data_IF_574773912398
#
_entry.id   IF_574773912398
#
_cell.length_a   1.000
_cell.length_b   1.000
_cell.length_c   1.000
_cell.angle_alpha   90.00
_cell.angle_beta   90.00
_cell.angle_gamma   90.00
#
_symmetry.space_group_name_H-M   'P 1'
#
loop_
_entity.id
_entity.type
_entity.pdbx_description
1 polymer ?
#
# COMPACT_ATOMS: atom_id res chain seq x y z
N UNK A 1 1.64 -17.53 18.95
CA UNK A 1 2.40 -16.59 19.47
C UNK A 1 2.92 -15.42 18.59
N UNK A 2 2.50 -14.24 19.34
CA UNK A 2 3.62 -13.09 18.33
C UNK A 2 4.48 -12.47 18.73
N UNK A 3 5.21 -12.02 17.95
CA UNK A 3 6.61 -11.28 18.05
C UNK A 3 6.74 -10.11 17.24
N UNK A 4 7.45 -8.89 17.79
CA UNK A 4 7.33 -7.47 17.19
C UNK A 4 8.77 -7.22 17.22
N UNK A 5 9.72 -6.74 16.26
CA UNK A 5 10.60 -5.75 16.31
C UNK A 5 10.15 -4.69 15.03
N UNK A 6 11.20 -3.44 15.68
CA UNK A 6 11.58 -2.44 14.26
C UNK A 6 12.80 -1.77 14.11
N UNK A 7 13.22 -1.71 13.31
CA UNK A 7 14.04 -1.26 12.45
C UNK A 7 14.08 0.54 11.77
N UNK A 8 15.57 1.10 11.72
CA UNK A 8 14.94 2.21 11.25
C UNK A 8 16.00 2.21 9.82
N UNK A 9 15.06 2.58 8.89
CA UNK A 9 15.38 2.61 7.34
C UNK A 9 15.76 4.10 6.84
N UNK A 10 16.07 4.74 7.53
CA UNK A 10 16.08 6.23 7.25
C UNK A 10 17.50 6.63 5.85
N UNK A 11 17.23 6.88 5.19
CA UNK A 11 17.91 6.86 3.91
C UNK A 11 18.95 8.18 4.28
N UNK A 12 20.02 8.41 3.78
CA UNK A 12 21.52 9.19 3.42
C UNK A 12 20.41 9.71 2.54
N UNK A 13 21.07 11.45 3.76
CA UNK A 13 20.46 12.88 2.79
C UNK A 13 21.18 12.52 1.31
N UNK A 14 19.93 13.08 0.20
CA UNK A 14 20.50 13.38 -1.41
C UNK A 14 19.75 12.19 -2.03
N UNK A 15 18.95 11.30 -1.59
CA UNK A 15 18.18 10.17 -2.21
C UNK A 15 17.16 10.80 -2.57
N UNK A 16 17.12 9.97 -4.02
CA UNK A 16 15.58 10.71 -4.71
C UNK A 16 14.10 9.71 -3.89
N UNK A 17 13.33 11.21 -3.73
CA UNK A 17 12.25 11.01 -3.06
C UNK A 17 10.71 10.33 -4.04
N UNK A 18 10.39 9.31 -3.66
CA UNK A 18 9.39 9.01 -4.44
C UNK A 18 7.76 9.90 -5.17
N UNK A 19 7.00 9.45 -5.73
CA UNK A 19 5.73 9.84 -5.47
C UNK A 19 5.53 11.02 -6.40
N UNK A 20 5.96 12.42 -6.81
CA UNK A 20 5.88 13.60 -7.41
C UNK A 20 6.40 13.60 -8.55
N UNK A 21 7.61 13.11 -8.44
CA UNK A 21 8.55 13.49 -9.83
C UNK A 21 9.79 12.97 -10.12
N UNK A 22 10.95 12.25 -10.76
CA UNK A 22 12.23 11.79 -10.47
C UNK A 22 13.40 12.45 -10.00
N UNK A 23 12.91 13.67 -9.82
CA UNK A 23 14.20 15.28 -9.63
C UNK A 23 14.23 15.51 -8.20
N UNK A 24 13.15 15.11 -7.23
CA UNK A 24 13.14 15.64 -5.75
C UNK A 24 14.04 15.07 -5.09
N UNK A 25 15.21 15.61 -4.88
CA UNK A 25 16.40 15.10 -3.83
C UNK A 25 15.88 15.60 -2.61
N UNK A 26 16.41 14.43 -1.61
CA UNK A 26 15.81 14.56 -0.06
C UNK A 26 17.13 15.70 0.47
N UNK A 27 16.61 16.70 1.50
CA UNK A 27 17.69 17.98 2.11
C UNK A 27 17.37 17.67 3.23
N UNK A 28 16.75 16.96 4.29
CA UNK A 28 16.89 16.94 5.62
C UNK A 28 15.34 16.00 6.25
N UNK A 29 15.67 15.52 7.70
CA UNK A 29 14.98 14.57 7.28
C UNK A 29 13.89 15.34 8.65
N UNK A 30 12.48 14.90 8.15
CA UNK A 30 11.63 15.47 9.51
C UNK A 30 11.44 14.44 10.21
N UNK A 31 11.37 13.34 10.35
CA UNK A 31 10.83 12.21 11.17
C UNK A 31 11.61 10.59 10.61
N UNK A 32 12.43 9.52 10.95
CA UNK A 32 13.05 8.68 10.84
C UNK A 32 11.83 7.64 10.40
N UNK A 33 12.32 7.10 9.28
CA UNK A 33 11.44 6.22 8.59
C UNK A 33 11.94 5.22 9.33
N UNK A 34 10.79 3.85 8.89
CA UNK A 34 10.31 2.57 10.24
C UNK A 34 10.46 1.54 9.31
N UNK A 35 10.93 0.59 9.66
CA UNK A 35 10.11 -1.04 8.88
C UNK A 35 10.04 -1.77 10.29
N UNK A 36 8.51 -1.96 10.47
CA UNK A 36 8.53 -3.07 11.65
C UNK A 36 7.73 -4.32 11.22
N UNK A 37 8.24 -5.43 11.81
CA UNK A 37 8.25 -7.01 11.66
C UNK A 37 6.89 -7.42 12.17
N UNK A 38 6.31 -8.32 12.74
CA UNK A 38 5.20 -8.96 13.08
C UNK A 38 5.19 -10.38 12.86
N UNK A 39 5.65 -11.10 13.87
CA UNK A 39 6.15 -12.29 13.52
C UNK A 39 4.78 -12.93 13.97
N UNK A 40 4.28 -14.36 13.90
CA UNK A 40 3.25 -15.04 13.53
C UNK A 40 3.35 -16.58 13.87
N UNK A 41 3.58 -17.34 15.13
CA UNK A 41 3.43 -18.79 14.85
C UNK A 41 2.42 -19.36 15.48
N UNK A 42 1.84 -20.29 15.06
CA UNK A 42 1.14 -21.60 16.03
C UNK A 42 1.03 -22.74 14.97
N UNK A 43 1.50 -24.15 15.84
CA UNK A 43 1.77 -25.27 15.36
C UNK A 43 2.81 -25.21 13.95
N UNK A 44 2.74 -25.74 13.21
CA UNK A 44 3.89 -25.08 11.84
C UNK A 44 3.50 -24.19 11.42
N UNK A 45 2.58 -23.35 11.33
CA UNK A 45 2.40 -22.36 10.75
C UNK A 45 2.70 -21.38 10.89
N UNK A 46 3.63 -19.94 9.99
CA UNK A 46 4.31 -19.02 10.54
C UNK A 46 4.24 -17.93 9.37
N UNK A 47 4.18 -17.04 10.20
CA UNK A 47 4.05 -15.96 8.39
C UNK A 47 4.96 -14.85 9.56
N UNK A 48 5.17 -13.97 8.53
CA UNK A 48 4.86 -12.62 8.83
C UNK A 48 4.71 -11.02 8.41
N UNK A 49 4.13 -10.20 8.85
CA UNK A 49 3.75 -9.12 8.23
C UNK A 49 4.97 -8.21 8.54
N UNK A 50 4.78 -7.40 7.86
CA UNK A 50 5.75 -5.81 8.05
C UNK A 50 5.12 -4.57 7.42
N UNK A 51 4.89 -3.59 8.16
CA UNK A 51 5.17 -2.70 8.20
C UNK A 51 6.33 -1.30 7.63
N UNK A 52 6.21 -1.01 6.62
CA UNK A 52 7.44 -0.29 5.65
C UNK A 52 7.19 1.32 5.61
N UNK A 53 7.20 2.26 6.24
CA UNK A 53 7.54 3.12 5.65
C UNK A 53 8.02 3.84 4.86
N UNK A 54 7.65 3.50 3.22
CA UNK A 54 7.93 3.76 1.57
C UNK A 54 6.73 3.92 1.03
N UNK A 55 7.16 4.46 -0.06
CA UNK A 55 6.07 4.17 -1.30
C UNK A 55 5.08 3.48 -1.55
N UNK A 56 6.14 2.02 -1.50
CA UNK A 56 5.42 0.93 -2.66
C UNK A 56 7.10 0.17 -2.64
N UNK A 57 6.66 -1.15 -3.02
CA UNK A 57 7.52 -2.48 -3.87
C UNK A 57 7.37 -2.47 -5.58
N UNK A 58 8.19 -2.32 -6.13
CA UNK A 58 8.04 -2.83 -7.14
C UNK A 58 7.97 -4.40 -7.14
N UNK A 59 6.95 -5.19 -7.75
CA UNK A 59 6.84 -6.70 -7.78
C UNK A 59 8.24 -7.84 -7.47
N UNK A 60 9.35 -7.42 -8.58
CA UNK A 60 10.29 -7.97 -8.66
C UNK A 60 11.06 -7.63 -7.67
N UNK A 61 11.24 -6.53 -7.15
CA UNK A 61 11.83 -6.29 -5.64
C UNK A 61 11.48 -6.86 -4.24
N UNK A 62 9.80 -7.08 -4.58
CA UNK A 62 9.14 -7.53 -3.54
C UNK A 62 9.22 -9.11 -3.29
N UNK A 63 9.14 -9.71 -4.21
CA UNK A 63 9.63 -11.01 -4.37
C UNK A 63 11.56 -11.65 -4.13
N UNK A 64 12.49 -10.25 -4.39
CA UNK A 64 13.50 -10.91 -4.10
C UNK A 64 13.89 -10.18 -2.25
N UNK A 65 13.15 -9.27 -1.70
CA UNK A 65 13.01 -8.93 -0.12
C UNK A 65 12.49 -10.63 0.27
N UNK A 66 10.88 -10.60 0.04
CA UNK A 66 10.71 -11.75 0.60
C UNK A 66 11.61 -13.28 0.30
N UNK A 67 12.01 -13.60 -0.67
CA UNK A 67 12.92 -14.50 -0.43
C UNK A 67 14.33 -14.43 0.18
N UNK A 68 14.74 -13.42 0.18
CA UNK A 68 15.96 -13.26 1.15
C UNK A 68 15.73 -13.15 2.45
N UNK A 69 14.96 -12.47 2.71
CA UNK A 69 14.30 -12.53 3.85
C UNK A 69 13.52 -13.75 4.84
N UNK A 70 12.60 -14.34 4.03
CA UNK A 70 12.98 -15.98 4.29
C UNK A 70 13.96 -16.73 4.35
N UNK A 71 14.97 -16.87 3.73
CA UNK A 71 15.99 -17.71 3.91
C UNK A 71 16.81 -17.32 5.16
N UNK A 72 16.90 -15.63 5.51
CA UNK A 72 17.82 -16.07 7.04
C UNK A 72 16.81 -16.65 8.20
N UNK A 73 15.03 -16.00 8.14
CA UNK A 73 14.62 -16.63 9.30
C UNK A 73 13.75 -18.31 9.45
N UNK A 74 14.20 -18.46 8.07
CA UNK A 74 13.62 -20.23 8.10
C UNK A 74 11.87 -19.98 7.50
N UNK A 75 11.45 -18.97 7.25
CA UNK A 75 9.90 -18.81 7.10
C UNK A 75 9.50 -19.12 4.78
N UNK A 76 8.64 -19.16 4.85
CA UNK A 76 8.82 -19.86 3.24
C UNK A 76 8.26 -18.39 2.67
N UNK A 77 8.86 -17.85 1.81
CA UNK A 77 8.51 -16.26 0.78
C UNK A 77 7.18 -16.00 0.83
N UNK A 78 6.71 -16.89 0.41
CA UNK A 78 5.54 -16.52 0.33
C UNK A 78 4.02 -16.42 1.86
N UNK A 79 4.44 -16.77 3.06
CA UNK A 79 4.32 -16.32 4.18
C UNK A 79 4.94 -14.65 4.84
N UNK A 80 5.62 -14.15 3.88
CA UNK A 80 6.20 -12.41 4.18
C UNK A 80 4.89 -11.94 3.82
N UNK A 81 4.05 -10.89 4.00
CA UNK A 81 4.05 -9.82 3.77
C UNK A 81 4.61 -8.23 4.06
N UNK A 82 4.49 -7.89 2.82
CA UNK A 82 5.76 -6.32 3.09
C UNK A 82 4.45 -5.58 2.22
N UNK A 83 4.06 -4.84 3.81
CA UNK A 83 2.90 -3.32 3.29
C UNK A 83 4.08 -2.46 3.36
N UNK A 84 3.55 -1.48 2.42
CA UNK A 84 4.41 -0.11 2.40
C UNK A 84 3.19 0.79 3.08
N UNK A 85 3.43 1.83 3.86
CA UNK A 85 2.79 2.69 4.13
C UNK A 85 2.36 4.13 2.93
N UNK A 86 3.24 3.97 2.00
CA UNK A 86 2.97 4.51 0.97
C UNK A 86 2.77 6.51 1.28
N UNK A 87 3.80 6.54 1.93
CA UNK A 87 4.77 7.80 1.87
C UNK A 87 5.38 8.26 1.04
N UNK A 88 5.18 9.76 0.61
CA UNK A 88 5.50 9.88 -0.90
C UNK A 88 7.45 11.03 -0.42
N UNK A 89 7.70 10.65 1.04
CA UNK A 89 8.60 11.24 1.45
C UNK A 89 10.10 10.26 1.87
N UNK A 90 9.92 9.36 0.74
CA UNK A 90 10.80 8.05 1.18
C UNK A 90 11.46 7.97 -0.20
N UNK A 91 12.75 7.44 0.15
CA UNK A 91 13.43 6.68 -1.44
C UNK A 91 12.22 5.91 -2.49
N UNK A 92 12.55 6.18 -3.66
CA UNK A 92 12.06 5.42 -5.00
C UNK A 92 12.17 3.57 -4.62
N UNK A 93 11.73 2.83 -4.28
CA UNK A 93 11.66 1.83 -4.55
C UNK A 93 10.56 0.71 -5.24
N UNK A 94 10.17 1.62 -5.66
CA UNK A 94 8.68 1.29 -7.26
C UNK A 94 9.51 1.34 -8.67
N UNK A 95 9.92 2.15 -8.84
CA UNK A 95 10.58 2.30 -10.34
C UNK A 95 9.85 2.49 -11.22
N UNK A 96 8.54 2.87 -11.32
CA UNK A 96 7.73 3.65 -12.15
C UNK A 96 8.18 4.44 -13.10
N UNK A 97 8.17 4.06 -14.58
CA UNK A 97 8.07 4.58 -16.01
C UNK A 97 7.13 6.00 -15.60
N UNK A 98 8.20 7.40 -15.30
CA UNK A 98 7.76 8.23 -15.47
C UNK A 98 7.91 8.90 -13.83
N UNK A 99 8.13 8.25 -13.09
CA UNK A 99 8.73 8.46 -11.55
C UNK A 99 10.05 8.34 -11.03
N UNK A 100 11.13 8.16 -11.96
CA UNK A 100 12.26 7.44 -11.40
C UNK A 100 12.81 6.11 -10.94
N UNK A 101 13.83 5.62 -11.06
CA UNK A 101 14.18 4.02 -11.19
C UNK A 101 14.25 4.20 -9.78
N UNK A 102 14.25 2.64 -9.37
CA UNK A 102 14.81 1.93 -7.86
C UNK A 102 16.32 2.58 -7.41
N UNK A 103 16.19 2.84 -6.10
CA UNK A 103 17.16 3.34 -5.51
C UNK A 103 17.97 2.08 -4.94
N UNK A 104 18.59 1.17 -5.88
CA UNK A 104 19.48 0.31 -5.51
C UNK A 104 20.21 0.11 -4.37
N UNK A 105 20.86 1.09 -4.12
CA UNK A 105 21.98 1.38 -3.12
C UNK A 105 21.05 1.75 -1.97
N UNK A 106 20.00 2.62 -1.75
CA UNK A 106 19.24 2.24 -0.83
C UNK A 106 18.60 1.15 -0.08
N UNK A 107 18.18 0.12 -0.98
CA UNK A 107 17.97 -1.06 -0.89
C UNK A 107 18.99 -2.40 -0.85
N UNK A 108 19.90 -1.67 -0.78
CA UNK A 108 21.11 -3.43 -0.60
C UNK A 108 21.57 -2.81 0.66
N UNK A 109 21.84 -1.52 0.73
CA UNK A 109 22.56 -1.63 1.82
C UNK A 109 22.16 -1.19 3.41
N UNK A 110 20.85 -0.43 2.96
CA UNK A 110 19.72 -0.04 4.48
C UNK A 110 18.68 -0.92 4.40
N UNK A 111 18.14 -0.91 2.99
CA UNK A 111 16.38 -1.54 3.21
C UNK A 111 16.35 -2.95 3.96
N UNK A 112 17.04 -3.98 2.57
CA UNK A 112 17.85 -5.39 3.17
C UNK A 112 17.95 -5.58 4.41
N UNK A 113 18.89 -5.31 4.67
CA UNK A 113 19.89 -5.67 5.65
C UNK A 113 18.44 -5.30 7.35
N UNK A 114 18.12 -3.92 7.35
CA UNK A 114 17.09 -3.54 8.05
C UNK A 114 16.08 -4.80 8.11
N UNK A 115 14.90 -4.92 7.14
CA UNK A 115 13.98 -6.09 7.24
C UNK A 115 14.54 -7.30 7.10
N UNK A 116 15.58 -7.95 7.03
CA UNK A 116 16.37 -9.02 7.79
C UNK A 116 16.23 -9.04 8.95
N UNK A 117 17.13 -7.91 9.59
CA UNK A 117 17.00 -8.24 11.19
C UNK A 117 15.63 -8.21 11.81
N UNK A 118 14.93 -7.10 11.68
CA UNK A 118 13.49 -7.20 12.15
C UNK A 118 13.09 -8.06 11.77
N UNK A 119 13.15 -8.86 11.06
CA UNK A 119 12.20 -10.21 11.09
C UNK A 119 12.40 -11.34 11.85
N UNK A 120 14.09 -11.08 12.31
CA UNK A 120 15.20 -12.16 13.08
C UNK A 120 14.55 -11.82 14.40
N UNK A 121 14.70 -10.61 14.73
CA UNK A 121 13.96 -9.91 16.41
C UNK A 121 13.06 -9.97 16.59
N UNK A 122 11.70 -10.02 15.71
CA UNK A 122 10.52 -10.18 15.66
C UNK A 122 10.32 -11.88 15.69
N UNK A 123 11.06 -12.63 15.15
CA UNK A 123 10.76 -14.28 15.68
C UNK A 123 11.33 -14.64 16.69
N UNK A 124 12.57 -14.42 17.37
CA UNK A 124 13.17 -14.26 18.37
C UNK A 124 12.14 -13.69 19.59
N UNK A 125 11.17 -12.42 19.60
CA UNK A 125 10.71 -12.39 20.22
C UNK A 125 9.14 -12.53 20.52
N UNK A 126 8.81 -14.04 19.70
CA UNK A 126 7.75 -14.74 19.74
C UNK A 126 7.02 -15.63 21.15
N UNK A 127 6.01 -15.00 21.88
CA UNK A 127 5.46 -15.53 23.31
C UNK A 127 3.58 -15.64 23.04
N UNK A 128 3.20 -16.29 23.82
CA UNK A 128 1.81 -16.06 23.74
C UNK A 128 1.01 -14.86 23.94
N UNK A 129 0.35 -15.12 22.70
CA UNK A 129 -0.88 -13.67 22.65
C UNK A 129 -2.16 -14.02 22.76
N UNK A 130 -2.56 -13.04 22.72
CA UNK A 130 -4.29 -12.63 22.60
C UNK A 130 -4.48 -11.08 22.26
N UNK A 131 -5.27 -11.47 21.60
CA UNK A 131 -6.17 -9.80 20.45
C UNK A 131 -7.49 -9.35 20.74
N UNK A 132 -7.36 -8.00 20.94
CA UNK A 132 -8.52 -7.40 20.42
C UNK A 132 -8.88 -6.20 19.44
N UNK A 133 -9.86 -6.43 18.73
CA UNK A 133 -10.12 -5.27 17.63
C UNK A 133 -11.47 -4.19 18.33
N UNK A 134 -10.96 -3.00 17.93
CA UNK A 134 -12.17 -1.84 17.61
C UNK A 134 -12.00 -1.37 16.23
N UNK A 135 -13.25 -0.75 15.82
CA UNK A 135 -13.25 0.47 14.56
C UNK A 135 -14.40 1.13 14.95
N UNK A 136 -13.27 2.66 14.76
CA UNK A 136 -14.56 3.47 14.61
C UNK A 136 -14.46 4.58 13.43
N UNK A 137 -15.10 5.62 13.60
CA UNK A 137 -15.08 6.46 11.88
C UNK A 137 -14.03 7.35 12.02
N UNK A 138 -13.45 7.50 11.11
CA UNK A 138 -12.32 9.00 10.84
C UNK A 138 -12.74 9.64 10.12
N UNK A 139 -11.99 10.96 9.81
CA UNK A 139 -12.60 11.96 9.02
C UNK A 139 -11.61 11.85 8.57
N UNK A 140 -10.34 11.60 8.72
CA UNK A 140 -8.97 12.74 8.61
C UNK A 140 -8.73 12.01 6.23
N UNK A 141 -9.65 10.71 6.05
CA UNK A 141 -9.55 10.78 4.53
C UNK A 141 -10.81 11.63 3.96
N UNK A 142 -10.61 11.71 2.71
CA UNK A 142 -11.76 11.81 1.84
C UNK A 142 -11.53 11.80 0.31
N UNK A 143 -12.64 11.42 -0.06
CA UNK A 143 -12.59 10.67 -1.95
C UNK A 143 -12.09 11.89 -2.43
N UNK A 144 -10.50 11.28 -3.37
CA UNK A 144 -9.41 12.56 -4.06
C UNK A 144 -10.37 12.68 -5.62
N UNK A 145 -11.35 12.08 -5.94
CA UNK A 145 -11.71 12.30 -6.93
C UNK A 145 -11.78 13.45 -7.41
N UNK A 146 -12.34 14.99 -7.64
CA UNK A 146 -13.13 15.63 -7.62
C UNK A 146 -13.73 16.33 -8.89
N UNK A 147 -15.08 16.20 -8.86
CA UNK A 147 -15.02 16.49 -10.42
C UNK A 147 -15.16 17.90 -10.51
N UNK A 148 -15.07 18.63 -11.63
CA UNK A 148 -14.27 19.45 -12.21
C UNK A 148 -15.84 20.91 -12.66
N UNK A 149 -16.15 21.22 -13.04
CA UNK A 149 -17.03 22.48 -13.63
C UNK A 149 -17.12 21.84 -14.49
N UNK A 150 -16.18 21.88 -15.17
CA UNK A 150 -16.04 21.42 -17.35
C UNK A 150 -16.47 19.46 -17.12
N UNK A 151 -16.41 19.08 -16.04
CA UNK A 151 -17.21 17.55 -16.12
C UNK A 151 -15.45 16.29 -16.19
N UNK A 152 -14.60 17.09 -15.68
CA UNK A 152 -13.35 16.39 -16.04
C UNK A 152 -13.25 16.13 -14.28
N UNK A 153 -12.42 14.64 -14.28
CA UNK A 153 -12.32 14.27 -12.41
C UNK A 153 -10.56 15.36 -12.36
N UNK A 154 -10.37 15.66 -11.39
CA UNK A 154 -9.10 16.10 -11.26
C UNK A 154 -9.01 15.55 -9.74
N UNK A 155 -7.54 15.53 -9.11
CA UNK A 155 -7.46 15.40 -7.66
C UNK A 155 -7.97 17.04 -6.86
N UNK A 156 -8.58 16.40 -6.03
CA UNK A 156 -8.61 17.33 -4.96
C UNK A 156 -9.84 16.40 -3.86
N UNK A 157 -10.46 17.61 -3.41
CA UNK A 157 -11.50 17.24 -2.23
C UNK A 157 -12.84 16.92 -2.47
N UNK A 158 -13.40 15.41 -2.62
CA UNK A 158 -14.98 15.22 -3.50
C UNK A 158 -15.66 15.05 -2.06
N UNK A 159 -16.61 15.54 -1.54
CA UNK A 159 -17.05 15.23 -0.20
C UNK A 159 -18.67 14.07 -0.93
N UNK A 160 -18.56 14.00 -2.02
CA UNK A 160 -19.42 13.14 -1.99
C UNK A 160 -19.05 12.29 -2.44
N UNK A 161 -17.74 12.44 -2.73
CA UNK A 161 -17.18 10.86 -3.21
C UNK A 161 -17.43 9.46 -2.24
N UNK A 162 -17.21 8.47 -2.61
CA UNK A 162 -17.21 7.44 -1.77
C UNK A 162 -16.31 6.96 -1.38
N UNK A 163 -16.04 6.39 0.15
CA UNK A 163 -14.48 5.84 0.50
C UNK A 163 -15.10 5.35 1.72
N UNK A 164 -13.75 4.55 2.33
CA UNK A 164 -14.03 3.60 3.73
C UNK A 164 -13.69 4.62 4.82
N UNK A 165 -14.43 5.59 5.97
CA UNK A 165 -14.56 6.12 6.90
C UNK A 165 -13.97 4.98 8.32
N UNK A 166 -13.63 3.93 8.32
CA UNK A 166 -13.18 2.71 8.75
C UNK A 166 -11.80 3.16 9.24
N UNK A 167 -11.32 2.88 10.45
CA UNK A 167 -10.33 3.56 11.36
C UNK A 167 -10.39 2.34 12.01
N UNK A 168 -9.39 0.98 11.85
CA UNK A 168 -9.67 0.03 12.25
C UNK A 168 -8.54 -0.24 13.82
N UNK A 169 -8.29 -0.41 14.85
CA UNK A 169 -7.44 -0.63 16.13
C UNK A 169 -7.60 -2.16 16.15
N UNK A 170 -6.29 -2.88 16.13
CA UNK A 170 -5.99 -4.11 16.05
C UNK A 170 -4.89 -3.75 17.33
N UNK A 171 -5.18 -4.76 18.97
CA UNK A 171 -4.16 -4.60 20.01
C UNK A 171 -3.85 -6.54 19.83
N UNK A 172 -2.75 -6.02 20.08
CA UNK A 172 -2.08 -8.00 20.53
C UNK A 172 -0.69 -7.31 21.77
N UNK A 173 -1.39 -8.38 22.59
CA UNK A 173 -0.76 -8.36 24.49
C UNK A 173 -0.28 -9.30 24.82
N UNK A 174 0.88 -9.94 25.51
CA UNK A 174 0.75 -11.28 26.22
C UNK A 174 -0.23 -11.59 26.77
N UNK A 175 -0.38 -12.86 26.91
CA UNK A 175 -1.56 -13.80 27.28
C UNK A 175 -1.36 -13.50 28.86
N UNK A 176 -0.18 -13.95 29.40
CA UNK A 176 0.08 -14.25 30.69
C UNK A 176 0.44 -12.82 31.78
N UNK A 177 1.16 -11.65 31.04
CA UNK A 177 1.79 -10.92 31.90
C UNK A 177 0.86 -9.65 31.68
N UNK A 178 -0.17 -9.60 30.64
CA UNK A 178 -1.06 -8.71 29.51
C UNK A 178 -0.35 -7.22 29.35
N UNK A 179 1.09 -7.57 29.11
CA UNK A 179 2.20 -6.67 28.38
C UNK A 179 1.43 -6.03 27.21
N UNK A 180 1.51 -5.06 26.57
CA UNK A 180 1.49 -4.72 25.03
C UNK A 180 2.45 -5.59 24.39
N UNK A 181 2.05 -6.10 22.80
CA UNK A 181 3.15 -6.42 21.93
C UNK A 181 3.24 -5.82 20.96
N UNK A 182 2.00 -5.40 20.30
CA UNK A 182 1.99 -4.39 18.99
C UNK A 182 0.79 -4.01 18.82
N UNK A 183 0.32 -2.34 18.48
CA UNK A 183 -0.72 -1.92 18.12
C UNK A 183 -0.95 -2.08 16.85
N UNK A 184 -1.80 -2.45 15.66
CA UNK A 184 -1.82 -2.00 14.46
C UNK A 184 -3.01 -0.68 14.58
N UNK A 185 -2.85 0.40 13.55
CA UNK A 185 -3.87 0.70 12.95
C UNK A 185 -4.50 0.49 11.49
N UNK A 186 -5.06 0.40 11.04
CA UNK A 186 -5.84 0.07 9.60
C UNK A 186 -6.26 1.38 9.35
N UNK A 187 -6.39 2.08 8.17
CA UNK A 187 -7.43 2.80 7.53
C UNK A 187 -6.57 3.26 6.06
N UNK A 188 -7.25 3.60 5.29
CA UNK A 188 -7.17 3.66 3.89
C UNK A 188 -6.99 5.41 3.66
N UNK A 189 -5.71 5.65 3.16
CA UNK A 189 -5.12 7.04 3.12
C UNK A 189 -3.86 7.79 2.21
N UNK A 190 -3.47 8.30 1.54
CA UNK A 190 -2.95 8.64 0.83
C UNK A 190 -1.85 9.11 2.12
N UNK A 191 -0.33 8.89 2.08
CA UNK A 191 0.71 9.57 2.34
C UNK A 191 1.21 11.07 2.26
N UNK A 192 0.23 11.67 1.57
CA UNK A 192 0.73 12.90 0.83
C UNK A 192 0.66 14.29 1.64
N UNK A 193 0.31 14.41 2.72
CA UNK A 193 -0.29 15.53 3.37
C UNK A 193 0.55 17.06 3.27
N UNK A 194 2.03 16.02 3.18
CA UNK A 194 3.03 16.98 3.16
C UNK A 194 3.47 17.48 1.57
N UNK A 195 2.83 17.07 1.00
CA UNK A 195 2.84 17.29 -0.59
C UNK A 195 4.28 17.43 -1.42
N UNK A 196 4.48 18.09 -2.50
CA UNK A 196 6.14 17.91 -2.82
C UNK A 196 6.77 19.13 -2.26
N UNK A 197 8.03 18.47 -1.56
CA UNK A 197 8.80 19.39 -0.66
C UNK A 197 9.78 17.99 -0.94
N UNK A 198 11.22 18.41 0.48
CA UNK A 198 12.74 17.52 0.63
C UNK A 198 12.71 17.07 1.74
N UNK A 199 12.24 16.86 2.19
CA UNK A 199 12.31 15.57 3.37
C UNK A 199 12.14 14.85 3.63
N UNK A 200 12.46 13.71 4.44
CA UNK A 200 11.95 12.68 4.79
C UNK A 200 11.30 12.43 5.69
N UNK A 201 9.71 11.41 5.32
CA UNK A 201 9.15 11.31 6.50
C UNK A 201 8.43 10.49 6.37
N UNK A 202 7.86 9.56 7.47
CA UNK A 202 6.55 9.21 7.53
C UNK A 202 4.97 9.44 7.26
N UNK A 203 5.10 11.03 6.80
CA UNK A 203 3.87 12.06 6.79
C UNK A 203 2.84 11.86 8.18
N UNK A 204 1.74 12.37 7.65
CA UNK A 204 0.53 12.10 9.11
C UNK A 204 0.56 11.05 9.90
N UNK A 205 0.75 9.54 9.12
CA UNK A 205 1.21 8.21 10.27
C UNK A 205 1.66 8.58 10.71
N UNK A 206 3.12 8.71 10.80
CA UNK A 206 3.85 8.65 11.68
C UNK A 206 3.91 9.26 12.78
N UNK A 207 3.12 10.56 13.02
CA UNK A 207 2.67 11.24 13.85
C UNK A 207 1.68 10.65 14.81
N UNK A 208 0.94 9.81 13.88
CA UNK A 208 -0.53 8.90 14.42
C UNK A 208 -0.03 7.53 15.45
N UNK A 209 1.36 7.19 14.94
CA UNK A 209 2.14 6.02 15.12
C UNK A 209 2.63 6.66 16.53
N UNK A 210 3.22 7.32 16.65
CA UNK A 210 4.28 8.08 17.47
C UNK A 210 3.51 8.59 18.75
N UNK A 211 2.09 9.20 18.83
CA UNK A 211 1.12 9.41 20.06
C UNK A 211 0.81 8.54 20.29
N UNK A 212 -0.26 7.51 19.41
CA UNK A 212 -0.47 5.65 20.06
C UNK A 212 0.45 4.89 20.92
N UNK A 213 1.73 5.21 20.71
CA UNK A 213 2.79 4.95 21.50
C UNK A 213 2.96 5.01 22.74
N UNK A 214 3.18 6.56 22.68
CA UNK A 214 3.43 7.04 23.67
C UNK A 214 2.33 7.37 24.65
N UNK A 215 1.10 7.11 24.35
CA UNK A 215 -0.17 7.11 25.51
C UNK A 215 -0.30 5.13 25.80
N UNK A 216 0.43 4.34 24.50
CA UNK A 216 -0.31 2.68 25.22
C UNK A 216 0.62 2.29 25.71
N UNK A 217 2.09 2.95 25.42
CA UNK A 217 2.85 2.28 26.22
C UNK A 217 3.40 1.08 24.97
N UNK A 218 3.32 0.59 23.59
CA UNK A 218 2.91 -0.47 23.13
C UNK A 218 3.90 0.36 21.39
N UNK A 219 4.55 -0.43 21.29
CA UNK A 219 5.23 -0.22 19.68
C UNK A 219 3.88 -0.14 18.95
N UNK A 220 3.15 0.70 18.04
CA UNK A 220 2.18 0.93 17.28
C UNK A 220 2.52 0.66 15.38
N UNK A 221 2.05 0.24 14.39
CA UNK A 221 2.35 0.02 13.34
C UNK A 221 1.00 0.94 12.37
N UNK A 222 1.09 1.29 11.36
CA UNK A 222 -0.13 2.03 10.54
C UNK A 222 0.07 0.54 9.13
N UNK A 223 -1.12 -0.03 8.82
CA UNK A 223 -0.74 -0.35 7.62
C UNK A 223 -2.13 0.11 6.64
N UNK A 224 -1.99 0.22 5.64
CA UNK A 224 -2.87 1.03 4.40
C UNK A 224 -3.62 0.23 3.86
N UNK A 225 -4.86 0.75 3.94
CA UNK A 225 -6.17 0.41 3.34
C UNK A 225 -6.19 0.66 2.10
N UNK A 226 -8.05 0.64 1.73
CA UNK A 226 -7.82 0.99 0.33
C UNK A 226 -8.10 2.86 0.45
N UNK A 227 -6.57 3.25 -0.42
CA UNK A 227 -6.41 4.69 -0.45
C UNK A 227 -5.96 5.18 -2.04
N UNK A 228 -6.61 4.82 -2.87
CA UNK A 228 -6.30 5.20 -4.13
C UNK A 228 -6.98 5.78 -4.93
N UNK A 229 -8.48 6.24 -4.30
CA UNK A 229 -9.06 7.09 -4.53
C UNK A 229 -9.69 8.14 -3.54
N UNK A 230 -8.20 8.12 -2.47
CA UNK A 230 -8.71 8.58 -0.93
C UNK A 230 -7.49 9.35 -0.18
N UNK A 231 -7.59 10.39 -0.53
CA UNK A 231 -6.21 11.47 0.24
C UNK A 231 -6.72 12.51 1.52
N UNK A 232 -5.22 12.72 2.00
CA UNK A 232 -5.97 13.70 3.27
C UNK A 232 -6.67 14.68 2.80
N UNK A 233 -7.42 14.98 4.35
CA UNK A 233 -8.62 15.75 4.14
C UNK A 233 -8.03 17.06 4.77
N UNK A 234 -7.46 18.14 3.89
CA UNK A 234 -6.44 19.31 4.65
C UNK A 234 -7.71 20.74 4.85
N UNK A 235 -7.17 21.22 5.59
CA UNK A 235 -7.62 22.81 5.76
C UNK A 235 -7.28 23.35 4.54
N UNK A 236 -6.93 23.33 3.75
CA UNK A 236 -6.71 23.90 2.74
C UNK A 236 -7.00 23.95 1.61
N UNK A 237 -8.25 22.62 1.68
CA UNK A 237 -9.41 22.75 0.70
C UNK A 237 -8.85 21.35 -0.64
N UNK A 238 -7.41 21.02 -0.03
CA UNK A 238 -6.64 20.02 -1.10
C UNK A 238 -6.34 18.85 -0.60
N UNK A 239 -5.00 17.85 -1.35
CA UNK A 239 -5.25 16.42 -1.03
C UNK A 239 -3.67 16.30 -0.42
N UNK A 240 -3.15 17.68 -0.68
CA UNK A 240 -1.72 17.96 -0.62
C UNK A 240 -1.74 18.95 0.21
N UNK A 241 -0.26 19.41 0.73
CA UNK A 241 0.07 20.82 1.77
C UNK A 241 1.37 20.61 1.90
N UNK A 242 2.00 20.37 3.29
CA UNK A 242 3.31 21.35 3.89
C UNK A 242 3.26 20.52 5.24
N UNK A 243 4.49 20.33 5.79
CA UNK A 243 4.66 19.62 7.02
C UNK A 243 3.53 20.58 8.32
N UNK A 244 2.89 21.44 8.15
CA UNK A 244 1.89 22.09 9.30
C UNK A 244 0.73 21.04 8.95
N UNK A 245 0.59 20.99 7.28
CA UNK A 245 -0.67 19.78 7.31
C UNK A 245 -0.27 18.27 7.86
N UNK A 246 0.57 17.47 7.82
CA UNK A 246 1.41 17.20 8.54
C UNK A 246 1.03 16.59 9.71
N UNK A 247 1.32 17.78 10.60
CA UNK A 247 1.20 17.99 11.84
C UNK A 247 -0.38 18.13 12.35
N UNK A 248 -0.92 19.07 11.83
CA UNK A 248 -2.68 18.93 12.01
C UNK A 248 -2.94 16.97 11.51
N UNK A 249 -3.33 17.07 10.52
CA UNK A 249 -3.78 16.01 10.14
C UNK A 249 -3.12 14.79 10.93
N UNK A 250 -1.92 14.59 11.56
CA UNK A 250 -1.25 13.39 11.99
C UNK A 250 -1.95 13.14 13.37
N UNK A 251 -1.88 14.97 13.87
CA UNK A 251 -2.94 15.03 15.69
C UNK A 251 -4.10 14.73 15.22
N UNK A 252 -5.01 14.90 14.31
CA UNK A 252 -6.71 14.16 14.39
C UNK A 252 -6.64 12.61 14.22
N UNK A 253 -5.63 12.00 13.13
CA UNK A 253 -4.86 10.93 13.13
C UNK A 253 -4.88 10.47 14.50
N UNK A 254 -4.19 10.41 15.57
CA UNK A 254 -3.66 9.97 16.27
C UNK A 254 -4.47 10.14 17.78
N UNK A 255 -5.71 11.72 17.59
CA UNK A 255 -6.70 11.81 18.76
C UNK A 255 -7.76 10.45 18.35
N UNK A 256 -8.18 10.02 16.78
CA UNK A 256 -8.82 8.96 16.82
C UNK A 256 -8.40 7.34 16.53
N UNK A 257 -7.11 7.11 16.45
CA UNK A 257 -6.43 5.79 16.75
C UNK A 257 -6.13 5.72 18.48
N UNK A 258 -6.32 6.82 19.02
CA UNK A 258 -5.80 7.00 20.74
C UNK A 258 -7.86 6.10 21.34
N UNK A 259 -8.90 7.11 20.41
CA UNK A 259 -10.15 6.65 20.92
C UNK A 259 -10.49 5.29 19.96
N UNK A 260 -9.67 4.35 19.37
CA UNK A 260 -10.22 3.25 19.07
C UNK A 260 -9.73 2.62 19.71
N UNK A 261 -8.33 2.95 20.27
CA UNK A 261 -7.43 2.05 21.30
C UNK A 261 -8.32 1.47 22.57
N UNK A 262 -8.42 3.30 23.17
CA UNK A 262 -9.58 3.02 24.17
C UNK A 262 -10.83 2.65 23.89
N UNK A 263 -11.06 1.68 23.04
CA UNK A 263 -12.70 1.24 22.64
C UNK A 263 -12.59 -0.26 22.47
N UNK A 264 -11.08 -0.46 22.42
CA UNK A 264 -11.16 -2.06 22.19
C UNK A 264 -11.93 -2.87 23.55
N UNK A 265 -12.35 -3.64 23.01
CA UNK A 265 -13.28 -4.73 23.42
C UNK A 265 -12.32 -5.91 24.26
N UNK A 266 -13.07 -7.50 24.38
CA UNK A 266 -12.26 -8.62 25.25
C UNK A 266 -11.39 -9.38 24.63
N UNK A 267 -10.24 -9.33 24.83
CA UNK A 267 -9.17 -9.98 24.61
C UNK A 267 -9.53 -11.29 24.14
N UNK A 268 -8.88 -11.96 23.39
CA UNK A 268 -9.17 -13.24 22.82
C UNK A 268 -8.03 -13.85 22.09
N UNK A 269 -8.24 -15.22 22.19
CA UNK A 269 -7.53 -16.27 21.53
C UNK A 269 -7.69 -15.91 19.88
N UNK A 270 -6.83 -15.84 18.97
CA UNK A 270 -6.86 -16.05 17.63
C UNK A 270 -6.15 -17.31 17.14
N UNK A 271 -6.57 -17.71 16.37
CA UNK A 271 -5.98 -18.99 15.29
C UNK A 271 -5.64 -18.55 14.30
N UNK A 272 -4.24 -18.65 14.32
CA UNK A 272 -3.37 -18.45 12.90
C UNK A 272 -3.60 -19.61 11.68
N UNK A 273 -4.32 -18.66 10.64
CA UNK A 273 -4.57 -19.50 9.30
C UNK A 273 -3.88 -18.74 7.86
N UNK A 274 -3.16 -19.13 7.43
CA UNK A 274 -2.47 -18.56 6.07
C UNK A 274 -3.31 -19.42 5.13
N UNK A 275 -4.56 -18.91 4.33
CA UNK A 275 -4.87 -19.49 3.20
C UNK A 275 -3.62 -18.66 2.10
N UNK A 276 -3.69 -19.88 1.05
CA UNK A 276 -2.63 -19.19 -0.17
C UNK A 276 -3.19 -19.79 -1.11
N UNK A 277 -2.57 -19.16 -2.74
CA UNK A 277 -2.85 -19.50 -3.88
C UNK A 277 -2.36 -18.42 -4.96
N UNK A 278 -2.95 -19.00 -6.41
CA UNK A 278 -2.35 -18.39 -7.15
C UNK A 278 -3.27 -17.41 -7.64
N UNK A 279 -3.18 -15.89 -8.19
CA UNK A 279 -4.22 -15.19 -8.26
C UNK A 279 -4.30 -14.60 -10.01
N UNK A 280 -5.04 -15.23 -10.70
CA UNK A 280 -5.02 -14.64 -12.36
C UNK A 280 -5.63 -13.67 -12.60
N UNK A 281 -5.42 -12.72 -13.28
CA UNK A 281 -6.34 -11.42 -14.16
C UNK A 281 -5.60 -11.24 -15.29
N UNK A 282 -7.34 -11.77 -16.01
CA UNK A 282 -6.44 -11.20 -17.65
C UNK A 282 -6.30 -10.06 -18.53
N UNK A 283 -5.10 -9.84 -18.96
CA UNK A 283 -4.74 -9.01 -19.89
C UNK A 283 -5.41 -8.72 -21.02
N UNK A 284 -5.84 -7.22 -21.67
CA UNK A 284 -6.41 -6.65 -22.68
C UNK A 284 -4.88 -6.79 -23.81
N UNK A 285 -6.00 -7.45 -25.26
CA UNK A 285 -4.98 -7.29 -26.32
C UNK A 285 -4.45 -5.43 -26.67
N UNK A 286 -3.35 -5.66 -27.39
CA UNK A 286 -2.98 -4.70 -28.11
C UNK A 286 -4.38 -3.56 -28.48
N UNK A 287 -4.38 -1.88 -28.06
CA UNK A 287 -4.52 -1.14 -28.59
C UNK A 287 -4.49 -0.94 -29.77
N UNK A 288 -5.65 -0.87 -31.34
CA UNK A 288 -5.16 -0.95 -32.57
C UNK A 288 -4.48 0.06 -33.09
N UNK A 289 -3.92 -0.25 -33.94
CA UNK A 289 -2.08 0.54 -34.38
C UNK A 289 -2.30 2.00 -34.99
N UNK A 290 -3.35 2.01 -35.82
CA UNK A 290 -3.73 3.35 -36.15
C UNK A 290 -3.89 4.87 -34.77
N UNK A 291 -5.10 3.89 -33.71
CA UNK A 291 -4.86 5.07 -32.63
C UNK A 291 -3.77 4.99 -31.61
N UNK A 292 -2.82 3.77 -31.58
CA UNK A 292 -1.60 4.15 -31.19
C UNK A 292 -0.72 4.78 -31.91
N UNK A 293 -0.51 4.97 -33.26
CA UNK A 293 0.22 6.09 -33.96
C UNK A 293 -0.83 7.73 -33.79
N UNK A 294 -1.64 7.85 -33.80
CA UNK A 294 -2.16 9.19 -33.79
C UNK A 294 -2.46 9.69 -32.60
N UNK A 295 -2.04 9.02 -31.65
CA UNK A 295 -1.94 9.49 -30.13
C UNK A 295 -0.38 9.64 -30.04
N UNK A 296 0.19 8.99 -30.43
CA UNK A 296 2.16 8.83 -30.00
C UNK A 296 2.36 10.15 -30.77
N UNK A 297 1.76 10.65 -31.79
CA UNK A 297 2.13 12.30 -32.92
C UNK A 297 1.81 13.20 -32.13
N UNK A 298 0.53 13.03 -30.99
CA UNK A 298 0.70 14.38 -29.82
C UNK A 298 1.80 14.88 -28.83
N UNK A 299 2.85 13.68 -28.84
CA UNK A 299 4.05 13.71 -28.21
C UNK A 299 5.35 14.88 -28.49
N UNK A 300 5.90 15.70 -29.13
CA UNK A 300 6.56 16.03 -29.92
C UNK A 300 7.93 16.28 -29.63
N UNK A 301 8.17 16.25 -28.29
CA UNK A 301 9.33 16.12 -26.94
C UNK A 301 8.96 15.21 -25.95
N UNK A 302 9.11 14.10 -26.27
CA UNK A 302 9.56 13.05 -25.46
C UNK A 302 10.30 12.62 -24.21
N UNK A 303 11.28 13.08 -24.29
CA UNK A 303 12.44 13.11 -23.45
C UNK A 303 12.01 14.96 -22.33
N UNK A 304 11.14 15.84 -22.57
CA UNK A 304 11.12 16.38 -21.49
C UNK A 304 9.74 16.06 -20.90
N UNK A 305 9.25 14.88 -20.83
CA UNK A 305 7.94 13.90 -20.30
C UNK A 305 8.52 13.89 -19.10
N UNK A 306 7.70 13.52 -17.97
CA UNK A 306 8.14 12.97 -16.70
C UNK A 306 6.59 12.46 -16.46
N UNK A 307 6.30 11.95 -15.17
CA UNK A 307 5.10 11.16 -14.74
C UNK A 307 4.08 10.64 -15.99
N UNK A 308 2.89 11.04 -15.86
CA UNK A 308 1.87 10.52 -16.60
C UNK A 308 1.82 10.70 -17.40
N UNK A 309 2.49 11.57 -18.19
CA UNK A 309 2.84 12.23 -19.95
C UNK A 309 3.90 11.18 -20.09
N UNK A 310 4.90 11.17 -19.38
CA UNK A 310 5.99 9.68 -20.09
C UNK A 310 5.37 8.19 -19.82
N UNK A 311 4.49 7.70 -18.99
CA UNK A 311 3.75 6.93 -18.87
C UNK A 311 3.32 6.27 -20.27
N UNK A 312 2.29 7.72 -20.73
CA UNK A 312 1.05 7.39 -21.70
C UNK A 312 1.63 7.26 -23.35
N UNK A 313 3.27 8.32 -23.24
CA UNK A 313 3.97 8.42 -24.65
C UNK A 313 4.74 6.29 -24.15
N UNK A 314 5.20 6.21 -23.42
CA UNK A 314 5.51 4.70 -23.67
C UNK A 314 4.61 4.07 -23.78
N UNK A 315 3.30 3.72 -23.34
CA UNK A 315 2.56 2.44 -23.64
C UNK A 315 2.03 2.82 -25.46
N UNK A 316 1.87 4.02 -25.72
CA UNK A 316 1.95 3.67 -27.24
C UNK A 316 2.84 3.89 -28.10
N UNK A 317 3.80 4.03 -28.00
CA UNK A 317 5.29 3.82 -28.43
C UNK A 317 5.41 2.15 -28.44
N UNK A 318 5.39 1.76 -26.94
CA UNK A 318 5.70 0.18 -27.16
C UNK A 318 4.75 -0.46 -27.56
N UNK A 319 3.22 -0.04 -28.02
CA UNK A 319 2.07 -0.59 -28.32
C UNK A 319 2.41 -0.55 -30.17
N UNK A 320 3.14 0.53 -30.52
CA UNK A 320 3.69 0.63 -32.02
C UNK A 320 4.69 -0.04 -32.32
N UNK A 321 5.41 -0.56 -31.65
CA UNK A 321 6.94 -1.38 -31.81
C UNK A 321 6.30 -2.87 -31.59
N UNK A 322 5.56 -2.99 -30.68
CA UNK A 322 4.65 -4.41 -30.79
C UNK A 322 4.20 -4.71 -32.01
N UNK A 323 3.92 -3.88 -32.35
CA UNK A 323 3.11 -4.04 -33.72
C UNK A 323 4.16 -4.46 -34.99
N UNK A 324 5.18 -3.30 -35.34
CA UNK A 324 6.24 -3.28 -35.74
C UNK A 324 7.39 -4.61 -35.81
N UNK A 325 7.44 -5.07 -34.54
CA UNK A 325 8.11 -6.78 -34.42
C UNK A 325 7.14 -7.83 -34.81
N UNK A 326 5.65 -7.40 -35.43
CA UNK A 326 4.76 -8.65 -36.12
C UNK A 326 4.40 -9.25 -34.08
N UNK A 327 3.74 -8.25 -33.47
CA UNK A 327 2.46 -9.43 -32.92
C UNK A 327 3.32 -10.13 -31.88
N UNK A 328 4.57 -10.24 -31.10
CA UNK A 328 5.16 -11.35 -30.32
C UNK A 328 3.66 -11.89 -29.26
N UNK A 329 3.83 -12.92 -29.19
CA UNK A 329 3.21 -13.54 -27.69
C UNK A 329 3.82 -12.75 -26.92
N UNK A 330 2.59 -12.36 -26.39
CA UNK A 330 2.62 -12.21 -24.68
C UNK A 330 2.09 -12.72 -23.38
N UNK A 331 2.22 -12.33 -22.28
CA UNK A 331 1.67 -12.78 -21.08
C UNK A 331 0.12 -12.34 -20.74
N UNK A 332 -1.47 -12.96 -21.18
CA UNK A 332 -2.48 -13.21 -21.28
C UNK A 332 -3.18 -12.50 -20.11
N UNK A 333 -2.55 -13.02 -18.79
CA UNK A 333 -3.13 -12.78 -17.69
C UNK A 333 -1.62 -12.18 -16.68
N UNK A 334 -2.20 -11.02 -15.95
CA UNK A 334 -0.86 -11.05 -14.54
C UNK A 334 -1.17 -12.40 -13.55
N UNK A 335 -0.17 -12.90 -12.99
CA UNK A 335 -0.39 -13.66 -11.94
C UNK A 335 0.50 -13.64 -10.96
N UNK A 336 0.26 -13.70 -10.00
CA UNK A 336 0.89 -13.66 -8.20
C UNK A 336 0.50 -14.49 -7.00
N UNK A 337 1.37 -14.81 -6.60
CA UNK A 337 1.38 -15.42 -5.14
C UNK A 337 0.33 -14.84 -4.20
N UNK A 338 -0.37 -15.14 -3.68
CA UNK A 338 -1.68 -14.69 -3.13
C UNK A 338 -1.76 -15.17 -1.76
N UNK A 339 -1.25 -14.44 -0.54
CA UNK A 339 -1.25 -15.01 1.39
C UNK A 339 -2.06 -14.14 1.68
N UNK A 340 -3.56 -14.99 2.51
CA UNK A 340 -4.24 -13.77 3.16
C UNK A 340 -3.96 -14.52 4.88
N UNK A 341 -3.78 -13.65 5.03
CA UNK A 341 -2.77 -14.15 6.72
C UNK A 341 -4.17 -13.60 7.62
N UNK A 342 -5.13 -14.65 8.69
CA UNK A 342 -5.67 -15.10 9.38
C UNK A 342 -5.71 -15.02 10.92
N UNK A 343 -6.19 -14.21 11.94
CA UNK A 343 -5.96 -14.18 13.22
C UNK A 343 -7.66 -14.09 13.61
N UNK A 344 -8.06 -15.16 13.87
CA UNK A 344 -9.38 -15.50 14.91
C UNK A 344 -10.39 -14.55 13.56
N UNK A 345 -10.96 -13.35 14.08
CA UNK A 345 -11.78 -12.62 13.10
C UNK A 345 -11.43 -11.27 12.37
N UNK A 346 -9.84 -11.53 11.99
CA UNK A 346 -9.38 -10.47 11.45
C UNK A 346 -8.46 -11.52 10.36
N UNK A 347 -8.73 -10.56 9.09
CA UNK A 347 -8.10 -11.38 8.10
C UNK A 347 -7.02 -10.22 7.43
N UNK A 348 -5.98 -10.26 7.09
CA UNK A 348 -5.29 -9.48 6.61
C UNK A 348 -5.17 -9.79 4.94
N UNK A 349 -5.21 -9.04 3.95
CA UNK A 349 -5.83 -9.24 2.84
C UNK A 349 -4.87 -8.22 1.60
N UNK A 350 -3.51 -8.88 1.11
CA UNK A 350 -2.46 -8.12 0.62
C UNK A 350 -3.13 -7.74 -1.09
N UNK A 351 -3.03 -6.44 -1.41
CA UNK A 351 -2.90 -5.84 -2.85
C UNK A 351 -1.92 -5.16 -3.36
N UNK A 352 -1.20 -5.74 -4.71
CA UNK A 352 0.07 -5.10 -5.21
C UNK A 352 -0.74 -4.00 -6.04
N UNK A 353 -1.12 -3.21 -5.89
CA UNK A 353 -2.34 -2.35 -6.25
C UNK A 353 -2.45 -0.85 -5.01
N UNK A 354 -2.68 0.04 -5.59
CA UNK A 354 -3.49 1.67 -4.80
C UNK A 354 -5.04 1.00 -4.95
N UNK A 355 -5.48 0.01 -4.15
CA UNK A 355 -7.04 0.18 -4.19
C UNK A 355 -8.07 1.08 -4.34
N UNK A 356 -9.39 0.89 -4.58
CA UNK A 356 -10.16 2.21 -4.52
C UNK A 356 -11.03 1.81 -3.69
N UNK A 357 -11.86 2.60 -2.97
CA UNK A 357 -12.80 2.00 -1.82
C UNK A 357 -13.75 1.47 -1.70
N UNK A 358 -14.35 1.26 -2.92
CA UNK A 358 -15.02 0.48 -3.47
C UNK A 358 -14.81 -0.87 -3.28
N UNK A 359 -13.81 -1.26 -3.90
CA UNK A 359 -12.83 -2.44 -3.99
C UNK A 359 -13.10 -3.31 -2.89
N UNK A 360 -12.84 -2.73 -1.72
CA UNK A 360 -12.62 -2.75 -0.09
C UNK A 360 -13.57 -3.58 0.05
N UNK A 361 -14.94 -2.20 0.46
CA UNK A 361 -16.16 -2.49 0.99
C UNK A 361 -16.93 -3.53 0.36
N UNK A 362 -17.04 -3.98 -0.84
CA UNK A 362 -17.21 -4.48 -1.50
C UNK A 362 -16.80 -5.92 -1.28
N UNK A 363 -15.35 -6.23 -1.24
CA UNK A 363 -14.62 -7.37 -0.47
C UNK A 363 -15.02 -7.52 0.97
N UNK A 364 -15.08 -7.00 2.12
CA UNK A 364 -15.46 -6.69 3.14
C UNK A 364 -17.47 -7.40 3.28
N UNK A 365 -18.17 -6.58 2.39
CA UNK A 365 -19.51 -7.10 2.45
C UNK A 365 -19.64 -8.48 2.55
N UNK A 366 -18.74 -9.19 1.68
CA UNK A 366 -19.31 -10.70 1.15
C UNK A 366 -18.00 -11.83 2.13
N UNK A 367 -17.40 -11.00 2.88
CA UNK A 367 -15.96 -11.82 3.46
C UNK A 367 -16.79 -12.40 4.28
N UNK A 368 -16.35 -13.70 4.43
CA UNK A 368 -16.87 -14.15 5.84
C UNK A 368 -16.33 -14.22 7.34
N UNK A 369 -15.05 -13.36 7.07
CA UNK A 369 -14.09 -12.73 7.95
C UNK A 369 -14.58 -11.38 8.68
N UNK A 370 -15.06 -11.28 9.93
CA UNK A 370 -15.66 -9.76 10.19
C UNK A 370 -15.02 -8.82 10.08
N UNK A 371 -13.41 -8.66 9.94
CA UNK A 371 -12.61 -7.78 10.09
C UNK A 371 -11.82 -7.88 9.03
N UNK A 372 -12.13 -8.05 7.76
CA UNK A 372 -11.13 -8.00 6.50
C UNK A 372 -10.88 -6.70 5.56
N UNK A 373 -9.02 -6.53 6.59
CA UNK A 373 -8.31 -5.73 6.31
C UNK A 373 -7.53 -5.54 4.63
N UNK A 374 -8.28 -5.15 3.69
CA UNK A 374 -7.31 -4.95 2.65
C UNK A 374 -6.18 -3.99 2.71
N UNK A 375 -5.34 -4.20 2.20
CA UNK A 375 -3.78 -3.85 2.53
C UNK A 375 -3.54 -3.50 1.00
N UNK A 376 -3.33 -1.73 1.10
CA UNK A 376 -2.35 -1.80 -0.65
C UNK A 376 -0.75 -1.69 -0.63
N UNK A 377 -0.92 -1.27 -1.60
CA UNK A 377 0.75 -1.61 -1.79
C UNK A 377 1.24 -2.50 -1.22
N UNK A 378 1.19 -3.69 -1.02
CA UNK A 378 1.29 -4.65 -0.27
C UNK A 378 2.04 -5.96 -1.17
N UNK A 379 3.48 -6.69 -0.99
CA UNK A 379 3.63 -7.37 -1.96
C UNK A 379 4.09 -7.23 -3.43
N UNK A 380 3.97 -5.78 -3.99
CA UNK A 380 4.66 -5.37 -5.33
C UNK A 380 3.31 -3.93 -5.19
N UNK A 381 3.75 -3.39 -6.62
CA UNK A 381 2.97 -2.13 -7.24
C UNK A 381 2.69 -2.29 -8.51
N UNK A 382 1.42 -2.30 -8.95
CA UNK A 382 0.92 -2.38 -10.66
C UNK A 382 -0.01 -1.07 -10.37
N UNK A 383 0.41 -0.02 -10.18
CA UNK A 383 -0.51 1.32 -10.12
C UNK A 383 -1.45 1.01 -9.35
N UNK A 384 -2.89 1.84 -10.13
CA UNK A 384 -4.20 1.69 -9.59
C UNK A 384 -5.38 0.74 -9.56
N UNK A 385 -6.03 0.29 -8.31
CA UNK A 385 -7.36 -0.82 -9.03
C UNK A 385 -8.42 -0.01 -8.81
N UNK A 386 -9.11 0.39 -10.12
CA UNK A 386 -9.88 1.55 -9.72
C UNK A 386 -11.30 -0.03 -9.42
N UNK A 387 -12.65 0.82 -9.10
CA UNK A 387 -13.61 0.03 -9.66
C UNK A 387 -14.18 0.30 -11.17
N UNK A 388 -14.97 -0.84 -11.62
CA UNK A 388 -15.06 -0.71 -12.62
C UNK A 388 -15.80 0.32 -13.34
N UNK A 389 -17.17 0.88 -12.35
CA UNK A 389 -18.00 2.69 -13.10
C UNK A 389 -17.32 3.10 -12.88
N UNK A 390 -16.03 3.30 -12.27
CA UNK A 390 -14.91 4.85 -12.32
C UNK A 390 -14.09 4.71 -13.52
N UNK A 391 -14.18 3.88 -14.50
CA UNK A 391 -13.77 4.14 -15.78
C UNK A 391 -14.00 4.69 -16.75
N UNK A 392 -15.13 4.98 -16.70
CA UNK A 392 -15.79 5.21 -17.82
C UNK A 392 -15.74 7.41 -17.41
N UNK A 393 -15.40 7.55 -16.00
CA UNK A 393 -15.30 9.30 -15.50
C UNK A 393 -13.62 9.63 -16.05
N UNK A 394 -13.05 8.46 -15.99
CA UNK A 394 -10.87 8.88 -16.63
C UNK A 394 -11.00 9.70 -15.23
N UNK A 395 -9.54 10.37 -15.37
CA UNK A 395 -8.70 10.77 -14.54
C UNK A 395 -7.33 10.59 -14.17
N UNK A 396 -6.93 10.96 -13.52
CA UNK A 396 -5.38 10.19 -13.04
C UNK A 396 -5.39 8.96 -12.23
N UNK A 397 -5.80 8.41 -12.17
CA UNK A 397 -6.06 7.07 -11.34
C UNK A 397 -6.07 6.17 -12.52
N UNK A 398 -7.14 6.35 -13.08
CA UNK A 398 -7.93 5.65 -14.75
C UNK A 398 -6.53 5.58 -15.62
N UNK A 399 -6.00 7.13 -15.74
CA UNK A 399 -5.22 6.94 -17.33
C UNK A 399 -3.54 5.87 -16.35
N UNK A 400 -3.40 5.87 -15.17
CA UNK A 400 -2.53 4.89 -14.69
C UNK A 400 -2.70 3.36 -14.51
N UNK A 401 -4.34 3.48 -14.64
CA UNK A 401 -4.40 1.78 -14.93
C UNK A 401 -4.28 1.23 -15.91
N UNK A 402 -4.76 2.23 -16.98
CA UNK A 402 -4.89 1.92 -18.30
C UNK A 402 -3.62 1.90 -18.90
N UNK A 403 -2.55 2.84 -17.84
CA UNK A 403 -0.86 2.80 -19.46
C UNK A 403 0.32 2.47 -18.75
N UNK A 404 0.08 1.40 -17.60
CA UNK A 404 1.17 1.57 -16.52
C UNK A 404 1.68 0.07 -17.58
N UNK A 405 1.19 -0.09 -18.38
CA UNK A 405 2.11 -1.51 -19.46
C UNK A 405 0.86 -1.53 -20.36
N UNK A 406 1.80 -2.44 -21.40
CA UNK A 406 1.47 -2.36 -22.91
C UNK A 406 0.17 -3.19 -23.27
N UNK A 407 0.47 -4.25 -22.34
CA UNK A 407 -0.76 -4.79 -22.25
C UNK A 407 -1.69 -4.65 -20.55
N UNK A 408 -2.60 -3.67 -20.83
CA UNK A 408 -3.47 -2.95 -19.35
C UNK A 408 -4.55 -4.77 -18.93
N UNK A 409 -4.78 -4.68 -17.87
CA UNK A 409 -5.69 -5.24 -17.35
C UNK A 409 -7.12 -5.03 -17.54
N UNK A 410 -8.12 -6.44 -17.63
CA UNK A 410 -8.90 -6.01 -18.19
C UNK A 410 -9.93 -5.31 -17.12
N UNK A 411 -11.56 -4.79 -18.24
CA UNK A 411 -12.26 -3.56 -17.36
C UNK A 411 -12.50 -3.82 -15.83
N UNK A 412 -12.72 -4.97 -15.42
CA UNK A 412 -13.66 -5.64 -14.24
C UNK A 412 -12.33 -6.41 -13.53
N UNK A 413 -10.96 -6.21 -13.54
CA UNK A 413 -10.44 -6.65 -12.72
C UNK A 413 -10.23 -6.29 -11.56
N UNK A 414 -10.87 -5.53 -11.41
CA UNK A 414 -11.39 -5.18 -9.28
C UNK A 414 -12.49 -6.46 -8.93
N UNK A 415 -13.31 -7.01 -9.86
CA UNK A 415 -14.40 -7.73 -9.45
C UNK A 415 -13.61 -9.44 -9.61
N UNK A 416 -12.72 -9.16 -10.38
CA UNK A 416 -11.99 -10.70 -10.42
C UNK A 416 -10.84 -10.82 -8.95
N UNK A 417 -10.63 -9.68 -8.53
CA UNK A 417 -9.66 -9.59 -7.35
C UNK A 417 -10.22 -10.21 -6.15
N UNK A 418 -11.74 -9.34 -6.19
CA UNK A 418 -12.33 -9.59 -5.24
C UNK A 418 -13.37 -11.09 -5.48
N UNK A 419 -13.51 -11.35 -6.18
CA UNK A 419 -13.58 -13.26 -6.19
C UNK A 419 -12.24 -14.18 -5.97
N UNK A 420 -11.53 -14.26 -6.42
CA UNK A 420 -10.22 -14.57 -5.94
C UNK A 420 -9.88 -14.55 -4.71
N UNK A 421 -10.20 -13.22 -3.78
CA UNK A 421 -9.84 -13.01 -2.17
C UNK A 421 -10.75 -13.91 -1.61
N UNK A 422 -12.19 -13.62 -2.34
CA UNK A 422 -13.16 -14.49 -1.53
C UNK A 422 -13.29 -15.85 -1.46
N UNK A 423 -12.54 -16.40 -2.82
CA UNK A 423 -12.26 -17.98 -2.78
C UNK A 423 -11.10 -18.58 -2.15
N UNK A 424 -10.20 -17.58 -1.32
CA UNK A 424 -9.22 -18.00 -0.44
C UNK A 424 -9.78 -17.37 0.94
N UNK A 425 -10.96 -16.76 1.09
CA UNK A 425 -11.49 -16.13 2.79
C UNK A 425 -11.89 -17.72 2.89
N UNK A 426 -12.76 -18.15 2.00
CA UNK A 426 -13.45 -19.41 2.82
C UNK A 426 -12.79 -20.38 2.79
N UNK A 427 -11.08 -20.68 2.54
CA UNK A 427 -10.43 -21.65 3.18
C UNK A 427 -9.95 -21.18 4.44
N UNK A 428 -10.43 -19.70 5.24
CA UNK A 428 -9.54 -19.44 6.07
C UNK A 428 -10.30 -20.31 7.64
#
# INVERSE_FOLDING_TARGET
>A
MVGAAREDITPVIGTLLFGYNPFTESKSVHDPLQATAIAFAQGEERGILFSVTIGGFQNELADELRRMIGAEVGIAPQNIILSATHTHSAPNTVGMEGWGGIDRVYVDSILLPALCRAAKDAVEALQPAELAVSTIESQIGINRRQQTREGFIALGQNPRGCYDPTMTCVAVRNRDTKAGIINLIHYGCHGTAAGLQTEISRDWSGIMVDRLEAVSGTMTVYCNGAEGDVGPRLTNGKTTGDFRHVEELGGYAASDAIRAYNALGVYKDGDLKLSRGTVHVPRKPLLPLETAQAKLANYPDPDALYNLGRMEYLYFKSTVEEYEAGCPAYETEMTFDQTILSLGDIAFVPFPFEIFSEVTMRLQEYSPIRYTLSLSNTNGYNAYLPSEDQLVRGGYEIACFRYNCTHPLVDNADQILIDENLRLLQNT
#
